data_IF_587286998259
#
_entry.id   IF_587286998259
#
_cell.length_a   1.000
_cell.length_b   1.000
_cell.length_c   1.000
_cell.angle_alpha   90.00
_cell.angle_beta   90.00
_cell.angle_gamma   90.00
#
_symmetry.space_group_name_H-M   'P 1'
#
loop_
_entity.id
_entity.type
_entity.pdbx_description
1 polymer ?
#
# COMPACT_ATOMS: atom_id res chain seq x y z
N UNK A 1 60.67 4.46 -20.47
CA UNK A 1 59.68 5.01 -19.23
C UNK A 1 58.60 5.54 -19.91
N UNK A 2 57.64 4.89 -19.91
CA UNK A 2 56.62 5.46 -20.64
C UNK A 2 55.06 5.70 -19.73
N UNK A 3 54.99 7.02 -19.79
CA UNK A 3 53.83 7.21 -18.46
C UNK A 3 52.57 7.34 -18.62
N UNK A 4 51.70 6.39 -18.21
CA UNK A 4 50.63 6.85 -17.80
C UNK A 4 50.40 8.22 -17.50
N UNK A 5 49.35 8.86 -18.44
CA UNK A 5 48.34 9.97 -17.88
C UNK A 5 46.75 9.24 -17.43
N UNK A 6 46.26 9.62 -16.32
CA UNK A 6 44.85 9.31 -16.24
C UNK A 6 43.81 10.38 -16.70
N UNK A 7 42.90 8.76 -17.37
CA UNK A 7 41.55 9.73 -18.09
C UNK A 7 40.54 10.41 -16.77
N UNK A 8 40.37 11.96 -17.66
CA UNK A 8 39.52 12.65 -16.24
C UNK A 8 38.11 11.72 -16.36
N UNK A 9 37.70 11.56 -15.21
CA UNK A 9 36.62 11.65 -14.50
C UNK A 9 35.48 12.55 -14.68
N UNK A 10 34.09 12.37 -15.49
CA UNK A 10 33.58 13.20 -16.65
C UNK A 10 32.42 13.15 -14.82
N UNK A 11 32.31 14.08 -14.41
CA UNK A 11 31.29 14.83 -13.34
C UNK A 11 29.92 14.98 -14.36
N UNK A 12 29.23 14.15 -14.20
CA UNK A 12 27.73 14.04 -14.09
C UNK A 12 26.75 13.29 -13.90
N UNK A 13 26.47 13.52 -11.76
CA UNK A 13 25.56 12.86 -11.79
C UNK A 13 25.44 13.51 -10.82
N UNK A 14 25.52 14.57 -10.37
CA UNK A 14 24.40 15.78 -9.67
C UNK A 14 23.19 16.04 -10.14
N UNK A 15 22.56 14.70 -9.96
CA UNK A 15 20.32 15.13 -10.17
C UNK A 15 20.10 15.74 -8.76
N UNK A 16 20.16 17.14 -8.83
CA UNK A 16 19.52 18.08 -8.13
C UNK A 16 18.24 17.18 -7.35
N UNK A 17 18.02 16.90 -6.30
CA UNK A 17 16.87 15.80 -5.72
C UNK A 17 16.05 17.26 -6.12
N UNK A 18 15.05 17.13 -6.65
CA UNK A 18 13.54 18.44 -6.33
C UNK A 18 12.67 17.78 -5.69
N UNK A 19 12.36 19.31 -4.86
CA UNK A 19 12.33 19.14 -3.84
C UNK A 19 10.82 18.29 -3.84
N UNK A 20 10.92 17.04 -2.40
CA UNK A 20 10.06 16.85 -2.19
C UNK A 20 8.64 17.03 -2.21
N UNK A 21 7.94 16.72 -3.12
CA UNK A 21 6.57 17.11 -3.81
C UNK A 21 5.74 16.15 -2.46
N UNK A 22 4.99 16.69 -2.40
CA UNK A 22 3.63 16.75 -0.74
C UNK A 22 3.50 14.79 -1.37
N UNK A 23 2.49 14.43 -0.33
CA UNK A 23 2.38 13.29 0.20
C UNK A 23 1.44 12.62 -1.09
N UNK A 24 0.39 13.37 -1.76
CA UNK A 24 -0.68 13.16 -2.52
C UNK A 24 0.95 13.60 -4.20
N UNK A 25 1.80 14.17 -4.53
CA UNK A 25 2.51 13.71 -5.13
C UNK A 25 3.69 12.81 -5.25
N UNK A 26 3.91 12.47 -4.28
CA UNK A 26 4.45 11.26 -4.10
C UNK A 26 3.70 9.97 -4.51
N UNK A 27 2.28 10.08 -4.19
CA UNK A 27 1.16 9.06 -4.28
C UNK A 27 1.15 8.92 -5.88
N UNK A 28 0.61 9.93 -6.15
CA UNK A 28 0.43 9.74 -7.58
C UNK A 28 2.00 9.69 -8.46
N UNK A 29 2.91 9.39 -8.07
CA UNK A 29 4.33 9.44 -8.81
C UNK A 29 3.97 7.89 -8.60
N UNK A 30 3.97 6.84 -7.61
CA UNK A 30 3.79 5.59 -7.41
C UNK A 30 3.15 5.27 -7.89
N UNK A 31 1.79 5.56 -7.97
CA UNK A 31 0.72 5.51 -8.92
C UNK A 31 1.22 5.16 -10.48
N UNK A 32 1.81 6.24 -10.95
CA UNK A 32 1.58 6.24 -12.46
C UNK A 32 2.11 4.89 -13.34
N UNK A 33 2.70 3.97 -12.23
CA UNK A 33 3.58 2.91 -13.16
C UNK A 33 2.39 2.07 -13.39
N UNK A 34 1.24 1.47 -12.26
CA UNK A 34 -0.19 1.08 -12.20
C UNK A 34 -1.45 1.65 -12.81
N UNK A 35 -1.68 3.03 -12.68
CA UNK A 35 -2.54 3.82 -13.57
C UNK A 35 -1.62 3.89 -14.01
N UNK A 36 -0.85 3.89 -15.05
CA UNK A 36 -0.57 3.49 -16.64
C UNK A 36 -1.23 2.98 -17.30
N UNK A 37 -1.36 1.50 -16.75
CA UNK A 37 -1.82 0.23 -17.33
C UNK A 37 -3.67 0.89 -17.47
N UNK A 38 -4.55 1.59 -16.20
CA UNK A 38 -5.58 2.20 -16.61
C UNK A 38 -5.70 3.06 -17.28
N UNK A 39 -4.94 4.21 -16.70
CA UNK A 39 -5.62 5.01 -17.32
C UNK A 39 -5.05 5.46 -19.07
N UNK A 40 -4.02 4.42 -19.27
CA UNK A 40 -3.37 4.06 -20.73
C UNK A 40 -4.55 3.37 -22.01
N UNK A 41 -4.90 2.36 -21.14
CA UNK A 41 -6.19 1.63 -21.06
C UNK A 41 -7.48 2.30 -20.80
N UNK A 42 -7.64 3.30 -20.33
CA UNK A 42 -8.91 4.38 -19.79
C UNK A 42 -9.36 5.77 -21.47
N UNK A 43 -7.45 6.13 -21.87
CA UNK A 43 -7.28 6.87 -22.43
C UNK A 43 -7.85 6.62 -23.95
N UNK A 44 -7.44 5.35 -24.54
CA UNK A 44 -7.54 4.59 -25.64
C UNK A 44 -8.83 4.36 -25.98
N UNK A 45 -9.92 3.83 -24.82
CA UNK A 45 -10.85 3.23 -24.47
C UNK A 45 -11.99 4.67 -24.90
N UNK A 46 -11.78 5.75 -24.35
CA UNK A 46 -12.07 7.31 -24.56
C UNK A 46 -12.03 7.50 -26.17
N UNK A 47 -10.56 7.35 -26.77
CA UNK A 47 -10.72 8.00 -28.21
C UNK A 47 -11.52 6.98 -28.79
N UNK A 48 -11.48 6.08 -28.89
CA UNK A 48 -12.31 4.94 -29.86
C UNK A 48 -14.09 5.19 -29.67
N UNK A 49 -14.56 5.57 -28.69
CA UNK A 49 -15.91 5.38 -28.18
C UNK A 49 -17.21 6.73 -28.89
N UNK A 50 -17.83 6.07 -29.61
CA UNK A 50 -19.13 7.03 -30.40
C UNK A 50 -20.04 7.16 -29.53
N UNK A 51 -20.48 6.02 -29.50
CA UNK A 51 -22.00 6.11 -28.38
C UNK A 51 -21.57 5.40 -26.73
N UNK A 52 -22.47 5.17 -26.22
CA UNK A 52 -22.42 4.85 -24.67
C UNK A 52 -23.37 3.57 -24.70
N UNK A 53 -23.45 2.61 -25.35
CA UNK A 53 -23.75 1.53 -25.65
C UNK A 53 -23.80 0.35 -24.93
N UNK A 54 -24.61 -0.77 -24.85
CA UNK A 54 -24.12 -2.19 -24.53
C UNK A 54 -22.74 -2.77 -25.19
N UNK A 55 -21.89 -2.66 -26.25
CA UNK A 55 -20.80 -2.69 -25.96
C UNK A 55 -19.45 -1.85 -26.01
N UNK A 56 -19.78 -0.03 -25.34
CA UNK A 56 -18.83 0.24 -25.01
C UNK A 56 -18.57 -0.49 -23.39
N UNK A 57 -19.99 -0.90 -23.17
CA UNK A 57 -19.75 -1.13 -21.73
C UNK A 57 -18.78 -2.70 -21.61
N UNK A 58 -19.13 -3.50 -22.42
CA UNK A 58 -18.17 -4.64 -22.17
C UNK A 58 -17.08 -4.56 -22.36
N UNK A 59 -16.42 -3.62 -23.63
CA UNK A 59 -14.96 -3.12 -23.60
C UNK A 59 -14.41 -2.60 -22.64
N UNK A 60 -15.46 -2.04 -21.76
CA UNK A 60 -14.91 -1.30 -20.43
C UNK A 60 -14.58 -2.21 -19.30
N UNK A 61 -15.64 -3.81 -19.37
CA UNK A 61 -15.16 -4.79 -18.75
C UNK A 61 -14.35 -5.56 -18.67
N UNK A 62 -13.63 -5.70 -20.00
CA UNK A 62 -12.24 -6.18 -20.63
C UNK A 62 -11.26 -5.73 -19.82
N UNK A 63 -11.48 -4.58 -20.01
CA UNK A 63 -10.41 -2.88 -19.52
C UNK A 63 -10.18 -2.98 -18.45
N UNK A 64 -11.29 -2.88 -17.49
CA UNK A 64 -11.23 -3.16 -15.98
C UNK A 64 -10.34 -4.96 -15.62
N UNK A 65 -10.79 -5.65 -16.09
CA UNK A 65 -10.08 -6.72 -15.78
C UNK A 65 -8.95 -7.15 -16.21
N UNK A 66 -8.36 -6.50 -17.04
CA UNK A 66 -6.68 -6.07 -17.79
C UNK A 66 -6.16 -5.14 -16.57
N UNK A 67 -6.82 -4.64 -15.71
CA UNK A 67 -6.02 -3.57 -14.80
C UNK A 67 -6.15 -4.11 -13.58
N UNK A 68 -6.36 -5.36 -13.33
CA UNK A 68 -6.32 -6.16 -11.90
C UNK A 68 -7.31 -6.26 -10.96
N UNK A 69 -8.85 -5.31 -11.67
CA UNK A 69 -9.89 -4.83 -10.65
C UNK A 69 -10.58 -5.93 -10.24
N UNK A 70 -10.16 -7.30 -10.63
CA UNK A 70 -11.16 -8.41 -10.58
C UNK A 70 -12.53 -8.56 -10.64
N UNK A 71 -13.14 -9.71 -10.75
CA UNK A 71 -14.40 -10.52 -11.30
C UNK A 71 -15.59 -9.96 -10.59
N UNK A 72 -15.63 -10.01 -9.79
CA UNK A 72 -16.79 -9.52 -8.72
C UNK A 72 -16.88 -8.02 -9.12
N UNK A 73 -15.69 -6.99 -8.55
CA UNK A 73 -15.66 -6.10 -8.75
C UNK A 73 -15.71 -5.41 -10.01
N UNK A 74 -15.51 -5.33 -10.82
CA UNK A 74 -15.52 -5.21 -12.19
C UNK A 74 -17.27 -5.34 -12.16
N UNK A 75 -17.39 -6.65 -12.57
CA UNK A 75 -19.35 -6.90 -12.42
C UNK A 75 -20.31 -6.11 -12.09
N UNK A 76 -19.62 -6.03 -10.77
CA UNK A 76 -20.52 -5.27 -9.84
C UNK A 76 -20.64 -3.27 -10.55
N UNK A 77 -19.30 -2.92 -10.99
CA UNK A 77 -19.29 -1.81 -11.25
C UNK A 77 -20.02 -1.80 -12.81
N UNK A 78 -19.48 -2.49 -13.70
CA UNK A 78 -20.42 -2.44 -14.94
C UNK A 78 -22.12 -2.56 -14.62
N UNK A 79 -22.63 -3.58 -14.07
CA UNK A 79 -24.01 -3.51 -13.62
C UNK A 79 -24.48 -2.25 -13.23
N UNK A 80 -23.94 -1.43 -12.13
CA UNK A 80 -24.39 -0.26 -12.03
C UNK A 80 -24.59 0.78 -13.46
N UNK A 81 -23.43 0.84 -13.97
CA UNK A 81 -23.13 1.54 -15.02
C UNK A 81 -24.39 1.35 -16.35
N UNK A 82 -24.48 -0.01 -16.49
CA UNK A 82 -25.78 -0.17 -17.06
C UNK A 82 -27.01 0.31 -16.98
N UNK A 83 -26.89 0.61 -15.53
CA UNK A 83 -28.32 0.75 -14.89
C UNK A 83 -28.57 2.10 -15.37
N UNK A 84 -27.19 3.30 -15.47
CA UNK A 84 -27.05 4.73 -15.54
C UNK A 84 -27.48 4.93 -16.82
N UNK A 85 -26.61 4.14 -17.81
CA UNK A 85 -27.00 4.06 -19.31
C UNK A 85 -28.60 3.75 -19.43
N UNK A 86 -28.94 2.87 -19.42
CA UNK A 86 -30.59 2.69 -19.67
C UNK A 86 -31.35 4.17 -19.37
N UNK A 87 -30.98 4.40 -18.05
CA UNK A 87 -31.59 5.66 -17.60
C UNK A 87 -31.39 6.90 -18.39
N UNK A 88 -30.45 6.82 -19.20
CA UNK A 88 -30.01 7.93 -19.90
C UNK A 88 -29.16 9.30 -19.27
N UNK A 89 -28.78 8.96 -17.94
CA UNK A 89 -27.64 9.45 -17.29
C UNK A 89 -26.78 9.50 -18.04
N UNK A 90 -26.28 9.26 -18.44
CA UNK A 90 -24.67 9.18 -19.21
C UNK A 90 -24.80 10.04 -20.63
N UNK A 91 -24.41 10.97 -20.78
CA UNK A 91 -24.62 12.12 -21.89
C UNK A 91 -23.63 11.79 -23.10
N UNK A 92 -22.36 11.73 -22.21
CA UNK A 92 -20.94 11.79 -23.47
C UNK A 92 -20.05 10.64 -22.61
N UNK A 93 -18.80 10.50 -22.79
CA UNK A 93 -17.62 9.82 -22.46
C UNK A 93 -17.05 10.36 -20.97
N UNK A 94 -17.20 11.93 -21.14
CA UNK A 94 -16.72 12.48 -19.54
C UNK A 94 -17.56 11.99 -18.45
N UNK A 95 -18.78 11.99 -18.65
CA UNK A 95 -20.18 11.59 -17.63
C UNK A 95 -19.95 10.41 -17.54
N UNK A 96 -19.64 9.03 -18.40
CA UNK A 96 -19.41 8.13 -18.29
C UNK A 96 -17.96 7.48 -17.01
N UNK A 97 -16.99 8.31 -17.49
CA UNK A 97 -15.66 8.58 -16.98
C UNK A 97 -16.06 9.00 -14.91
N UNK A 98 -16.76 10.31 -14.81
CA UNK A 98 -17.23 10.47 -13.55
C UNK A 98 -18.14 9.75 -13.09
N UNK A 99 -18.73 8.72 -13.71
CA UNK A 99 -19.90 7.86 -12.95
C UNK A 99 -19.13 6.81 -12.59
N UNK A 100 -18.10 6.26 -13.28
CA UNK A 100 -16.79 5.06 -13.06
C UNK A 100 -16.19 5.30 -11.76
N UNK A 101 -15.83 7.08 -11.70
CA UNK A 101 -15.07 7.11 -10.52
C UNK A 101 -16.48 7.31 -9.62
N UNK A 102 -17.08 7.56 -9.34
CA UNK A 102 -18.18 7.71 -8.10
C UNK A 102 -18.40 6.30 -7.87
N UNK A 103 -18.87 5.72 -8.44
CA UNK A 103 -19.20 3.93 -8.77
C UNK A 103 -17.40 3.20 -7.72
N UNK A 104 -16.83 3.36 -8.89
CA UNK A 104 -15.83 3.21 -7.30
C UNK A 104 -15.40 3.49 -5.96
N UNK A 105 -15.66 4.80 -6.03
CA UNK A 105 -15.15 5.61 -4.61
C UNK A 105 -16.48 4.75 -3.60
N UNK A 106 -17.59 4.80 -4.38
CA UNK A 106 -18.59 4.18 -3.63
C UNK A 106 -18.75 3.00 -2.88
N UNK A 107 -17.78 1.86 -4.17
CA UNK A 107 -17.52 0.60 -3.68
C UNK A 107 -15.74 0.14 -2.90
N UNK A 108 -15.43 1.41 -2.61
CA UNK A 108 -14.09 1.38 -1.34
C UNK A 108 -14.62 2.03 -0.80
N UNK A 109 -15.88 2.86 -0.27
CA UNK A 109 -15.88 3.38 0.90
C UNK A 109 -16.36 2.51 2.38
N UNK A 110 -17.29 1.45 2.88
CA UNK A 110 -17.41 0.67 3.66
C UNK A 110 -16.32 -0.10 4.13
N UNK A 111 -15.31 -0.04 3.58
CA UNK A 111 -13.89 -0.55 3.37
C UNK A 111 -12.60 0.05 4.36
N UNK A 112 -13.20 1.16 3.61
CA UNK A 112 -12.23 2.94 3.70
C UNK A 112 -12.29 3.49 5.33
N UNK A 113 -12.07 1.97 6.29
CA UNK A 113 -11.64 2.40 7.76
C UNK A 113 -10.38 2.65 8.29
N UNK A 114 -10.32 3.86 8.94
CA UNK A 114 -9.00 4.17 9.57
C UNK A 114 -8.64 3.02 10.89
N UNK A 115 -7.19 2.79 10.81
CA UNK A 115 -6.92 2.29 12.04
C UNK A 115 -6.79 2.71 13.25
N UNK A 116 -7.94 2.38 14.17
CA UNK A 116 -7.73 3.46 15.31
C UNK A 116 -7.32 2.91 16.56
N UNK A 117 -5.98 3.12 17.31
CA UNK A 117 -5.62 2.94 18.57
C UNK A 117 -6.79 2.88 19.56
N UNK A 118 -7.46 2.15 20.16
CA UNK A 118 -8.17 2.06 21.47
C UNK A 118 -7.44 2.34 22.81
N UNK A 119 -7.64 3.26 23.45
CA UNK A 119 -6.99 3.58 24.39
C UNK A 119 -7.27 3.24 25.84
N UNK A 120 -8.23 2.28 26.00
CA UNK A 120 -8.82 1.57 26.73
C UNK A 120 -8.36 0.23 26.58
N UNK A 121 -7.81 -0.13 25.92
CA UNK A 121 -6.67 -1.44 25.39
C UNK A 121 -5.12 -1.48 25.57
N UNK A 122 -5.31 -1.81 26.62
CA UNK A 122 -3.72 -1.33 26.79
C UNK A 122 -2.59 -2.68 27.28
N UNK A 123 -1.48 -3.66 26.96
CA UNK A 123 -1.24 -2.30 25.11
C UNK A 123 -2.47 -3.02 23.71
N UNK A 124 -2.55 -2.15 23.32
CA UNK A 124 -3.26 -2.17 21.71
C UNK A 124 -2.62 -3.59 21.35
N UNK A 125 -2.82 -4.16 20.66
CA UNK A 125 -2.25 -5.50 20.10
C UNK A 125 -2.43 -5.91 18.74
N UNK A 126 -1.31 -5.69 17.79
CA UNK A 126 -1.49 -5.23 16.57
C UNK A 126 -1.12 -6.97 15.59
N UNK A 127 -1.40 -7.98 15.34
CA UNK A 127 -1.38 -9.18 15.13
C UNK A 127 -0.68 -8.70 13.81
N UNK A 128 -0.01 -9.10 12.94
CA UNK A 128 0.50 -8.96 11.44
C UNK A 128 0.52 -10.51 11.03
N UNK A 129 -0.63 -10.65 9.97
CA UNK A 129 -0.13 -11.86 9.38
C UNK A 129 -0.37 -11.87 7.58
N UNK A 130 0.07 -12.80 6.98
CA UNK A 130 0.26 -12.80 6.17
C UNK A 130 1.23 -14.04 5.48
N UNK A 131 1.67 -14.10 4.16
CA UNK A 131 2.28 -15.22 3.36
C UNK A 131 3.97 -14.39 3.12
N UNK A 132 5.27 -14.82 2.93
CA UNK A 132 6.41 -14.72 3.05
C UNK A 132 6.88 -13.42 1.83
N UNK A 133 7.44 -12.67 1.53
CA UNK A 133 7.38 -11.70 0.70
C UNK A 133 6.67 -9.95 0.42
N UNK A 134 5.02 -10.50 1.09
CA UNK A 134 4.34 -9.66 0.77
C UNK A 134 4.69 -8.21 2.19
N UNK A 135 6.12 -7.93 2.28
CA UNK A 135 6.26 -7.13 3.02
C UNK A 135 5.90 -6.49 4.48
N UNK A 136 5.82 -7.76 5.24
CA UNK A 136 4.97 -7.41 6.56
C UNK A 136 6.05 -6.98 7.58
N UNK A 137 7.36 -7.47 7.66
CA UNK A 137 8.20 -7.03 8.22
C UNK A 137 8.72 -5.19 7.94
N UNK A 138 8.75 -5.00 6.56
CA UNK A 138 8.68 -3.37 6.42
C UNK A 138 7.71 -3.07 6.96
N UNK A 139 6.40 -3.04 6.49
CA UNK A 139 4.85 -2.62 7.36
C UNK A 139 4.95 -2.57 8.84
N UNK A 140 5.59 -3.22 9.51
CA UNK A 140 5.92 -3.61 10.93
C UNK A 140 6.49 -1.98 11.37
N UNK A 141 7.71 -2.09 10.65
CA UNK A 141 8.46 -0.92 10.56
C UNK A 141 8.07 0.35 10.61
N UNK A 142 7.61 0.85 9.23
CA UNK A 142 6.74 1.96 8.86
C UNK A 142 5.73 2.10 9.91
N UNK A 143 4.42 1.43 10.09
CA UNK A 143 3.56 1.09 11.58
C UNK A 143 4.38 2.04 12.20
N UNK A 144 4.91 0.98 13.11
CA UNK A 144 5.83 1.50 14.30
C UNK A 144 6.12 3.15 14.50
N UNK A 145 6.74 3.78 13.25
CA UNK A 145 7.66 4.73 13.03
C UNK A 145 6.31 5.77 12.74
N UNK A 146 5.17 5.18 12.45
CA UNK A 146 3.88 5.94 11.81
C UNK A 146 3.57 6.66 13.42
N UNK A 147 3.41 5.88 14.08
CA UNK A 147 2.79 5.40 15.69
C UNK A 147 3.57 6.19 16.49
N UNK A 148 4.91 5.87 16.27
CA UNK A 148 5.51 6.71 17.11
C UNK A 148 5.58 8.63 17.08
N UNK A 149 5.69 8.41 15.32
CA UNK A 149 5.20 9.82 15.13
C UNK A 149 4.24 10.45 15.43
N UNK A 150 2.83 9.93 16.11
CA UNK A 150 1.59 9.86 16.67
C UNK A 150 1.74 10.17 17.71
N UNK A 151 2.61 10.05 18.70
CA UNK A 151 3.26 10.17 19.87
C UNK A 151 3.00 8.93 20.96
N UNK A 152 2.40 7.87 20.22
CA UNK A 152 2.71 6.33 20.87
C UNK A 152 4.10 5.44 21.05
N UNK A 153 3.94 5.00 22.32
CA UNK A 153 5.41 4.33 22.23
C UNK A 153 5.24 2.34 22.25
N UNK A 154 5.13 2.31 20.68
CA UNK A 154 5.02 0.49 20.65
C UNK A 154 6.01 0.09 21.13
N UNK A 155 5.74 -1.07 21.22
CA UNK A 155 7.07 -2.44 21.23
C UNK A 155 6.71 -3.52 20.42
N UNK A 156 7.43 -3.88 19.65
CA UNK A 156 7.45 -4.90 18.44
C UNK A 156 7.95 -6.30 19.87
N UNK A 157 7.18 -7.71 18.52
CA UNK A 157 7.63 -8.83 19.22
C UNK A 157 7.94 -9.31 17.96
N UNK A 158 8.81 -10.26 17.82
CA UNK A 158 9.58 -11.06 16.71
C UNK A 158 8.93 -12.46 16.51
N UNK A 159 7.55 -12.54 16.42
CA UNK A 159 6.56 -13.64 16.39
C UNK A 159 7.20 -14.59 15.39
N UNK A 160 8.26 -14.21 13.92
CA UNK A 160 8.53 -14.94 13.05
C UNK A 160 9.51 -16.02 13.46
N UNK A 161 9.51 -16.66 13.81
CA UNK A 161 10.59 -17.63 15.08
C UNK A 161 11.23 -18.33 13.89
N UNK A 162 10.51 -18.86 13.07
CA UNK A 162 11.12 -19.77 12.22
C UNK A 162 12.22 -19.35 10.89
N UNK A 163 12.08 -18.05 10.96
CA UNK A 163 12.92 -17.46 9.86
C UNK A 163 13.51 -15.99 10.71
N UNK A 164 15.13 -16.73 11.06
CA UNK A 164 16.19 -15.91 11.64
C UNK A 164 16.81 -14.42 11.03
N UNK A 165 16.13 -14.48 9.43
CA UNK A 165 16.72 -13.21 8.86
C UNK A 165 15.43 -12.01 9.60
N UNK A 166 14.28 -12.79 9.26
CA UNK A 166 12.91 -12.22 9.64
C UNK A 166 13.09 -11.39 11.38
N UNK A 167 13.78 -11.99 12.43
CA UNK A 167 14.04 -11.77 13.44
C UNK A 167 15.11 -10.53 13.51
N UNK A 168 16.62 -10.72 12.81
CA UNK A 168 16.84 -9.78 12.52
C UNK A 168 16.95 -8.43 11.91
N UNK A 169 15.82 -8.31 10.80
CA UNK A 169 15.37 -7.49 9.88
C UNK A 169 14.16 -6.75 11.19
N UNK A 170 13.71 -7.44 11.78
CA UNK A 170 13.02 -6.51 12.86
C UNK A 170 13.63 -6.05 13.94
N UNK A 171 14.06 -6.68 14.89
CA UNK A 171 15.45 -5.57 15.63
C UNK A 171 15.94 -4.57 14.59
N UNK A 172 16.89 -4.69 13.45
CA UNK A 172 17.38 -3.55 12.87
C UNK A 172 15.89 -2.25 12.75
N UNK A 173 14.83 -2.82 12.60
CA UNK A 173 13.76 -1.94 12.44
C UNK A 173 13.20 -1.14 13.66
N UNK A 174 13.72 -2.11 15.05
CA UNK A 174 13.67 -1.80 16.49
C UNK A 174 14.90 -0.28 16.65
N UNK A 175 15.90 -0.78 16.52
CA UNK A 175 16.73 0.10 16.73
C UNK A 175 17.30 1.46 15.65
N UNK A 176 16.55 1.25 14.35
CA UNK A 176 16.16 2.37 13.66
C UNK A 176 15.34 3.20 14.20
N UNK A 177 14.09 2.75 14.73
CA UNK A 177 13.49 3.77 15.17
C UNK A 177 13.44 3.97 16.56
N UNK A 178 14.51 3.87 17.42
CA UNK A 178 14.75 3.50 18.52
C UNK A 178 13.82 2.94 19.54
N UNK A 179 12.91 1.42 18.97
CA UNK A 179 11.81 0.86 19.90
C UNK A 179 12.25 -0.40 20.45
N UNK A 180 11.79 -1.03 21.69
CA UNK A 180 11.69 -1.93 21.94
C UNK A 180 11.43 -3.20 21.14
N UNK A 181 12.63 -4.00 21.07
CA UNK A 181 12.08 -5.47 20.73
C UNK A 181 12.59 -6.38 21.46
N UNK A 182 10.97 -7.64 21.46
CA UNK A 182 11.51 -8.82 22.21
C UNK A 182 11.48 -9.81 21.01
N UNK A 183 12.20 -10.42 21.71
CA UNK A 183 12.94 -11.55 20.42
C UNK A 183 13.48 -12.63 21.04
N UNK A 184 13.03 -13.96 21.04
CA UNK A 184 13.87 -15.52 21.34
C UNK A 184 15.07 -15.85 20.57
N UNK A 185 15.75 -16.74 20.76
CA UNK A 185 16.66 -17.53 19.75
C UNK A 185 15.74 -17.96 18.47
N UNK A 186 16.26 -18.12 17.43
CA UNK A 186 15.97 -19.12 15.98
C UNK A 186 15.36 -20.43 16.70
N UNK A 187 13.72 -20.43 15.99
CA UNK A 187 12.57 -21.89 16.69
C UNK A 187 12.25 -21.56 17.65
N UNK A 188 12.56 -20.51 18.42
CA UNK A 188 11.50 -20.30 19.54
C UNK A 188 10.10 -20.64 19.29
N UNK A 189 9.42 -20.75 20.41
CA UNK A 189 7.82 -21.26 20.24
C UNK A 189 7.42 -19.79 20.00
N UNK A 190 6.88 -19.42 19.21
CA UNK A 190 6.45 -18.07 18.49
C UNK A 190 5.20 -17.63 19.98
N UNK A 191 4.18 -18.56 20.42
CA UNK A 191 3.47 -18.25 21.31
C UNK A 191 4.59 -17.47 22.81
N UNK A 192 5.69 -18.01 22.88
CA UNK A 192 5.97 -17.65 24.35
C UNK A 192 6.72 -16.34 24.00
N UNK A 193 7.32 -16.14 22.67
CA UNK A 193 7.83 -14.94 22.12
C UNK A 193 6.54 -13.68 22.24
N UNK A 194 5.32 -13.96 22.02
CA UNK A 194 4.37 -12.78 22.15
C UNK A 194 3.76 -12.58 23.44
N UNK A 195 3.93 -13.57 24.29
CA UNK A 195 3.40 -14.01 25.53
C UNK A 195 4.44 -13.19 26.77
N UNK A 196 6.14 -12.83 26.13
CA UNK A 196 7.12 -12.85 26.91
C UNK A 196 6.58 -10.93 26.90
N UNK A 197 6.61 -10.78 24.98
CA UNK A 197 6.63 -9.22 24.60
C UNK A 197 4.88 -8.93 25.67
N UNK A 198 3.95 -9.71 25.67
CA UNK A 198 2.75 -8.97 26.25
C UNK A 198 3.00 -8.58 28.08
N UNK A 199 3.65 -8.98 28.54
CA UNK A 199 4.35 -9.07 29.74
C UNK A 199 5.64 -7.42 29.99
N UNK A 200 6.36 -7.67 28.96
CA UNK A 200 6.89 -6.16 29.04
C UNK A 200 6.49 -5.34 28.78
N UNK A 201 5.55 -4.76 27.33
CA UNK A 201 4.81 -4.40 26.82
C UNK A 201 3.69 -3.50 28.19
N UNK A 202 3.31 -4.47 29.27
CA UNK A 202 2.37 -3.88 30.39
C UNK A 202 3.17 -3.72 31.63
N UNK A 203 4.77 -4.29 31.67
CA UNK A 203 5.18 -3.81 32.57
C UNK A 203 6.14 -2.31 32.45
N UNK A 204 6.20 -2.11 31.22
CA UNK A 204 6.87 -0.55 30.70
C UNK A 204 5.93 0.31 30.25
N UNK A 205 4.55 0.20 30.47
CA UNK A 205 3.19 0.85 29.92
C UNK A 205 3.20 1.24 28.86
N UNK A 206 3.48 0.30 27.92
CA UNK A 206 3.68 0.66 26.31
C UNK A 206 1.74 0.45 25.72
N UNK A 207 1.62 1.63 24.55
CA UNK A 207 0.34 1.24 24.47
C UNK A 207 0.41 0.42 23.14
#
# INVERSE_FOLDING_TARGET
MFGFKPKPQSADDTQAKAPPGGLFSRLRQRLSRTGSSLTEGMATFVLGLKEIDEEALSELEDRLLLADVGVDATRELVDRLTVRVRRKQLADVDALMDALRVEMTELLAPVSRPLIIDAAARPFVILMVGVNGAGKTTTIGKLAQHLRNAGHAPLLAAGDTFRAAAVEQLQRWGERNQLPVIAQGHGADSASVIFDAMGAARARGSD
#
